data_IF_351545007281
#
_entry.id   IF_351545007281
#
_cell.length_a   1.000
_cell.length_b   1.000
_cell.length_c   1.000
_cell.angle_alpha   90.00
_cell.angle_beta   90.00
_cell.angle_gamma   90.00
#
_symmetry.space_group_name_H-M   'P 1'
#
loop_
_entity.id
_entity.type
_entity.pdbx_description
1 polymer ?
#
# COMPACT_ATOMS: atom_id res chain seq x y z
N UNK A 1 -29.55 1.69 17.92
CA UNK A 1 -28.60 1.56 17.50
C UNK A 1 -27.12 1.89 18.31
N UNK A 2 -25.95 0.78 18.53
CA UNK A 2 -25.35 1.15 19.09
C UNK A 2 -24.65 3.00 18.99
N UNK A 3 -24.19 3.49 20.29
CA UNK A 3 -24.07 5.03 20.28
C UNK A 3 -22.50 5.48 20.30
N UNK A 4 -22.03 4.38 18.91
CA UNK A 4 -20.72 4.89 18.63
C UNK A 4 -20.21 5.76 17.54
N UNK A 5 -20.01 6.97 17.56
CA UNK A 5 -19.98 8.32 16.71
C UNK A 5 -18.44 8.60 16.41
N UNK A 6 -18.27 8.31 14.85
CA UNK A 6 -16.97 8.24 14.53
C UNK A 6 -16.40 9.58 13.73
N UNK A 7 -15.98 9.91 13.71
CA UNK A 7 -15.12 11.32 13.13
C UNK A 7 -13.72 11.40 12.53
N UNK A 8 -13.68 12.16 11.43
CA UNK A 8 -12.53 12.31 10.68
C UNK A 8 -12.01 13.57 10.32
N UNK A 9 -11.02 13.60 11.09
CA UNK A 9 -9.45 15.01 10.90
C UNK A 9 -8.60 14.53 9.72
N UNK A 10 -8.25 15.79 9.08
CA UNK A 10 -7.30 15.79 8.33
C UNK A 10 -7.05 17.09 7.66
N UNK A 11 -6.32 17.55 6.74
CA UNK A 11 -5.66 18.46 6.33
C UNK A 11 -6.44 18.19 5.18
N UNK A 12 -6.50 20.55 4.39
CA UNK A 12 -7.05 20.65 2.79
C UNK A 12 -8.54 21.12 3.74
N UNK A 13 -9.22 21.14 4.72
CA UNK A 13 -10.18 20.97 5.27
C UNK A 13 -9.91 22.50 6.44
N UNK A 14 -11.11 23.16 6.53
CA UNK A 14 -10.98 24.61 7.56
C UNK A 14 -11.05 23.78 9.25
N UNK A 15 -9.81 23.63 10.05
CA UNK A 15 -9.63 23.28 11.55
C UNK A 15 -10.98 23.13 12.01
N UNK A 16 -11.60 24.60 12.42
CA UNK A 16 -12.77 25.12 13.19
C UNK A 16 -13.46 24.20 12.61
N UNK A 17 -13.99 23.61 11.25
CA UNK A 17 -15.30 22.85 11.05
C UNK A 17 -15.03 21.51 11.99
N UNK A 18 -13.40 20.91 12.02
CA UNK A 18 -13.38 19.90 12.36
C UNK A 18 -13.61 19.58 14.22
N UNK A 19 -13.01 20.64 14.55
CA UNK A 19 -13.03 21.05 15.66
C UNK A 19 -14.30 20.83 16.25
N UNK A 20 -15.07 21.39 15.63
CA UNK A 20 -16.83 21.41 16.24
C UNK A 20 -17.22 20.07 16.08
N UNK A 21 -17.38 19.63 15.07
CA UNK A 21 -17.71 17.95 15.05
C UNK A 21 -16.82 16.87 15.86
N UNK A 22 -15.37 17.54 16.66
CA UNK A 22 -15.02 16.58 17.47
C UNK A 22 -16.09 16.27 18.39
N UNK A 23 -15.90 17.91 18.87
CA UNK A 23 -16.66 18.68 20.36
C UNK A 23 -18.28 17.97 20.59
N UNK A 24 -18.81 17.52 19.26
CA UNK A 24 -20.33 17.26 19.78
C UNK A 24 -20.26 15.72 19.97
N UNK A 25 -18.64 15.24 20.17
CA UNK A 25 -18.79 13.73 21.02
C UNK A 25 -17.81 12.91 19.94
N UNK A 26 -16.62 11.89 20.05
CA UNK A 26 -16.15 10.76 19.43
C UNK A 26 -15.35 9.81 20.00
N UNK A 27 -16.13 8.70 19.77
CA UNK A 27 -15.38 7.58 20.28
C UNK A 27 -14.50 6.83 19.24
N UNK A 28 -14.24 6.98 17.99
CA UNK A 28 -13.43 6.53 17.12
C UNK A 28 -13.08 7.81 16.01
N UNK A 29 -12.04 8.07 16.09
CA UNK A 29 -11.21 9.55 15.18
C UNK A 29 -10.21 8.44 14.28
N UNK A 30 -10.61 9.16 13.26
CA UNK A 30 -9.58 8.64 12.09
C UNK A 30 -8.79 10.02 11.86
N UNK A 31 -7.82 9.93 11.11
CA UNK A 31 -7.16 11.60 10.73
C UNK A 31 -5.60 11.01 10.70
N UNK A 32 -5.14 12.12 9.86
CA UNK A 32 -4.09 12.10 9.28
C UNK A 32 -3.12 12.31 10.65
N UNK A 33 -1.93 12.27 10.46
CA UNK A 33 -0.79 12.41 11.86
C UNK A 33 -0.40 13.90 12.24
N UNK A 34 -0.42 14.70 11.20
CA UNK A 34 -0.37 16.21 11.06
C UNK A 34 -1.44 16.46 12.04
N UNK A 35 -2.43 16.75 11.62
CA UNK A 35 -3.83 16.97 11.86
C UNK A 35 -4.20 16.32 13.34
N UNK A 36 -4.07 15.25 13.26
CA UNK A 36 -4.52 14.73 14.75
C UNK A 36 -3.60 15.21 15.95
N UNK A 37 -2.16 15.39 15.81
CA UNK A 37 -1.31 16.16 16.91
C UNK A 37 -1.91 17.54 16.96
N UNK A 38 -2.07 18.32 16.00
CA UNK A 38 -2.82 19.63 15.78
C UNK A 38 -3.90 19.50 16.87
N UNK A 39 -5.06 18.33 16.72
CA UNK A 39 -6.17 18.74 17.65
C UNK A 39 -5.86 17.99 19.08
N UNK A 40 -5.06 17.33 19.83
CA UNK A 40 -4.12 17.02 21.06
C UNK A 40 -3.60 17.76 21.53
N UNK A 41 -3.06 19.00 20.40
CA UNK A 41 -2.05 19.95 21.20
C UNK A 41 -2.86 21.07 21.26
N UNK A 42 -3.81 21.44 20.81
CA UNK A 42 -4.86 22.36 21.38
C UNK A 42 -6.03 22.16 22.34
N UNK A 43 -5.72 21.26 23.24
CA UNK A 43 -6.55 20.40 24.04
C UNK A 43 -8.01 20.07 23.12
N UNK A 44 -7.99 19.58 21.86
CA UNK A 44 -9.12 19.57 22.01
C UNK A 44 -9.69 17.66 22.04
N UNK A 45 -8.64 16.92 21.56
CA UNK A 45 -8.46 15.66 21.76
C UNK A 45 -7.94 15.20 23.28
N UNK A 46 -8.07 14.28 23.77
CA UNK A 46 -7.45 13.86 24.74
C UNK A 46 -7.88 12.09 24.47
N UNK A 47 -6.21 11.58 25.07
CA UNK A 47 -6.13 9.99 24.52
C UNK A 47 -5.95 9.29 26.06
N UNK A 48 -6.20 9.90 27.31
CA UNK A 48 -6.50 9.34 28.57
C UNK A 48 -7.34 8.09 28.33
N UNK A 49 -8.24 7.78 27.52
CA UNK A 49 -9.31 7.05 27.72
C UNK A 49 -9.03 6.03 26.08
N UNK A 50 -7.62 6.04 26.02
CA UNK A 50 -8.04 5.20 24.05
C UNK A 50 -7.78 3.89 24.48
N UNK A 51 -8.17 2.90 24.22
CA UNK A 51 -8.38 1.29 24.45
C UNK A 51 -7.68 1.06 23.15
N UNK A 52 -7.49 1.76 21.42
CA UNK A 52 -7.40 1.01 20.28
C UNK A 52 -6.35 2.04 19.64
N UNK A 53 -5.18 1.83 19.73
CA UNK A 53 -5.06 2.56 18.45
C UNK A 53 -4.39 1.57 17.07
N UNK A 54 -4.91 2.19 15.92
CA UNK A 54 -4.66 1.64 14.31
C UNK A 54 -3.83 2.62 13.35
N UNK A 55 -2.21 2.27 13.33
CA UNK A 55 -1.89 2.89 12.52
C UNK A 55 -2.39 1.48 11.11
N UNK A 56 -2.64 2.32 10.03
CA UNK A 56 -2.85 2.36 8.45
C UNK A 56 -1.89 2.47 7.68
N UNK A 57 -1.85 1.93 7.00
CA UNK A 57 -0.70 1.80 5.48
C UNK A 57 1.01 2.72 6.33
N UNK A 58 1.22 2.15 7.39
CA UNK A 58 2.24 2.56 8.37
C UNK A 58 3.73 2.54 7.57
N UNK A 59 4.33 1.91 6.35
CA UNK A 59 5.41 1.97 5.84
C UNK A 59 5.07 3.27 4.53
N UNK A 60 3.69 3.60 4.85
CA UNK A 60 3.40 4.99 3.95
C UNK A 60 3.38 6.25 4.93
N UNK A 61 3.67 5.72 6.04
CA UNK A 61 3.51 7.01 7.11
C UNK A 61 5.24 7.20 7.38
N UNK A 62 5.82 6.43 7.27
CA UNK A 62 7.52 6.09 6.95
C UNK A 62 7.73 7.28 5.76
N UNK A 63 7.37 6.59 4.83
CA UNK A 63 7.90 7.06 3.27
C UNK A 63 7.35 8.43 3.32
N UNK A 64 6.37 9.25 3.56
CA UNK A 64 6.05 10.70 4.13
C UNK A 64 6.50 11.34 4.94
N UNK A 65 7.49 10.69 6.04
CA UNK A 65 8.00 11.32 6.64
C UNK A 65 7.49 11.75 8.02
N UNK A 66 6.42 11.11 8.24
CA UNK A 66 5.57 11.49 9.50
C UNK A 66 6.15 10.20 10.82
N UNK A 67 7.44 9.64 10.60
CA UNK A 67 7.74 9.03 11.92
C UNK A 67 7.67 10.30 13.03
N UNK A 68 7.74 11.19 12.75
CA UNK A 68 8.33 12.24 14.21
C UNK A 68 7.13 12.41 14.59
N UNK A 69 5.79 12.40 13.90
CA UNK A 69 4.55 12.88 14.55
C UNK A 69 4.04 11.61 14.98
N UNK A 70 4.12 10.31 14.12
CA UNK A 70 4.02 8.73 15.58
C UNK A 70 4.69 8.66 16.37
N UNK A 71 5.93 8.57 16.25
CA UNK A 71 6.48 8.80 17.64
C UNK A 71 5.95 9.86 18.57
N UNK A 72 5.59 10.97 18.51
CA UNK A 72 5.22 12.32 19.17
C UNK A 72 3.99 11.76 19.76
N UNK A 73 3.01 11.27 18.52
CA UNK A 73 1.38 11.02 18.77
C UNK A 73 1.83 9.81 19.97
N UNK A 74 2.42 9.02 19.97
CA UNK A 74 2.73 7.44 20.96
C UNK A 74 2.80 7.97 21.81
N UNK A 75 4.21 8.92 22.59
CA UNK A 75 4.43 9.74 23.53
C UNK A 75 3.62 10.84 23.95
N UNK A 76 2.84 10.82 23.49
CA UNK A 76 1.83 12.48 24.02
C UNK A 76 1.36 12.18 25.02
N UNK A 77 1.12 13.24 26.24
CA UNK A 77 0.75 13.02 27.08
C UNK A 77 -0.78 12.40 27.63
N UNK A 78 -1.78 11.51 28.31
CA UNK A 78 -2.04 10.69 28.85
C UNK A 78 -2.14 9.64 27.85
N UNK A 79 -1.23 9.23 26.49
CA UNK A 79 -1.59 7.91 26.14
C UNK A 79 -1.27 6.93 26.71
N UNK A 80 -2.11 5.84 26.90
CA UNK A 80 -1.70 4.92 27.60
C UNK A 80 -0.61 4.06 27.29
N UNK A 81 0.18 3.39 28.01
CA UNK A 81 1.36 2.56 27.73
C UNK A 81 1.12 1.35 26.41
N UNK A 82 1.86 0.73 25.88
CA UNK A 82 1.29 0.22 24.79
C UNK A 82 0.75 -1.28 25.53
N UNK A 83 1.23 -1.87 26.84
CA UNK A 83 1.08 -2.48 27.32
C UNK A 83 -1.00 -2.72 28.20
N UNK A 84 -1.20 -1.33 28.34
CA UNK A 84 -2.77 -1.32 28.23
C UNK A 84 -3.35 -0.53 27.48
N UNK A 85 -2.97 -0.57 25.99
CA UNK A 85 -4.23 -0.37 24.59
C UNK A 85 -3.30 -1.62 24.17
N UNK A 86 -4.26 -1.53 23.14
CA UNK A 86 -4.36 -2.68 21.87
C UNK A 86 -3.97 -1.82 20.62
N UNK A 87 -2.73 -2.30 20.16
CA UNK A 87 -2.32 -1.77 18.85
C UNK A 87 -2.47 -2.34 17.72
N UNK A 88 -2.57 -2.26 16.49
CA UNK A 88 -3.17 -2.89 15.20
C UNK A 88 -2.07 -1.91 14.53
N UNK A 89 -1.22 -2.68 13.49
CA UNK A 89 -0.42 -2.38 12.29
C UNK A 89 -1.01 -2.72 11.16
N UNK A 90 -0.92 -1.92 10.35
CA UNK A 90 -0.90 -2.69 8.89
C UNK A 90 0.08 -2.04 7.63
N UNK A 91 0.55 -2.79 7.33
CA UNK A 91 1.66 -1.98 6.60
C UNK A 91 1.43 -3.32 5.36
N UNK A 92 1.63 -3.07 3.89
CA UNK A 92 2.15 -3.57 2.54
C UNK A 92 3.24 -4.20 2.24
N UNK A 93 4.33 -3.39 3.01
CA UNK A 93 5.73 -3.66 3.00
C UNK A 93 5.99 -3.74 4.67
N UNK A 94 7.35 -4.79 4.52
CA UNK A 94 8.01 -5.01 6.31
C UNK A 94 9.58 -4.68 5.90
N UNK A 95 9.99 -3.63 5.64
CA UNK A 95 11.62 -2.86 5.56
C UNK A 95 11.87 -2.98 7.22
N UNK A 96 13.24 -2.82 7.39
CA UNK A 96 13.82 -3.05 8.49
C UNK A 96 13.29 -1.39 9.65
N UNK A 97 12.91 -0.72 8.71
CA UNK A 97 12.18 0.67 9.52
C UNK A 97 11.20 0.00 10.06
N UNK A 98 10.09 -0.14 9.51
CA UNK A 98 8.81 -0.60 10.04
C UNK A 98 9.01 -1.70 10.73
N UNK A 99 9.93 -2.88 10.44
CA UNK A 99 10.10 -4.15 12.20
C UNK A 99 10.53 -3.14 12.96
N UNK A 100 11.46 -2.03 13.27
CA UNK A 100 11.53 -1.17 14.59
C UNK A 100 10.81 -0.22 14.40
N UNK A 101 10.03 0.41 13.71
CA UNK A 101 8.16 0.62 14.37
C UNK A 101 7.68 -0.29 14.83
N UNK A 102 7.38 -1.45 14.69
CA UNK A 102 6.55 -2.41 15.29
C UNK A 102 6.61 -2.92 16.20
N UNK A 103 8.36 -3.41 17.05
CA UNK A 103 8.66 -2.90 18.30
C UNK A 103 8.62 -2.35 18.80
N UNK A 104 8.66 -0.89 18.45
CA UNK A 104 8.47 0.03 19.32
C UNK A 104 7.20 0.86 19.78
N UNK A 105 6.03 0.38 18.98
CA UNK A 105 4.90 0.69 19.05
C UNK A 105 3.88 -0.41 19.44
N UNK A 106 3.95 -1.61 19.33
CA UNK A 106 3.30 -2.74 19.61
C UNK A 106 3.57 -3.69 20.88
N UNK A 107 3.15 -4.60 21.48
CA UNK A 107 3.52 -5.47 22.98
C UNK A 107 4.51 -6.39 22.33
N UNK A 108 5.79 -6.47 23.01
CA UNK A 108 6.74 -7.47 22.86
C UNK A 108 6.29 -8.91 21.92
N UNK A 109 4.64 -9.32 22.75
CA UNK A 109 4.21 -10.32 22.19
C UNK A 109 3.12 -10.57 20.91
N UNK A 110 3.29 -9.33 20.27
CA UNK A 110 2.82 -8.93 18.94
C UNK A 110 2.40 -10.10 18.22
N UNK A 111 0.99 -10.48 17.41
CA UNK A 111 0.78 -11.69 16.60
C UNK A 111 1.63 -10.88 15.20
N UNK A 112 2.30 -11.59 14.58
CA UNK A 112 2.41 -11.17 12.81
C UNK A 112 2.08 -12.13 12.46
N UNK A 113 1.04 -11.27 11.27
CA UNK A 113 0.10 -11.79 10.08
C UNK A 113 0.44 -11.36 9.52
N UNK A 114 1.05 -12.40 7.97
CA UNK A 114 1.32 -12.39 6.51
C UNK A 114 0.18 -13.12 5.93
N UNK A 115 -0.23 -12.09 5.36
CA UNK A 115 -0.91 -12.82 3.83
C UNK A 115 -0.41 -12.53 2.25
N UNK A 116 -0.17 -13.24 2.02
CA UNK A 116 1.05 -13.78 0.78
C UNK A 116 2.35 -13.82 0.98
N UNK A 117 3.23 -13.52 0.13
CA UNK A 117 4.75 -12.94 -0.16
C UNK A 117 4.83 -11.65 0.61
N UNK A 118 5.15 -11.49 1.80
CA UNK A 118 5.59 -10.24 2.08
C UNK A 118 6.14 -9.56 1.72
N UNK A 119 6.17 -8.29 0.93
CA UNK A 119 7.10 -7.49 0.13
C UNK A 119 6.89 -7.95 -1.63
N UNK A 120 5.56 -8.96 -2.00
CA UNK A 120 5.55 -9.61 -2.93
C UNK A 120 4.15 -8.25 -3.70
N UNK A 121 4.26 -8.30 -4.96
CA UNK A 121 3.32 -8.04 -5.66
C UNK A 121 1.81 -9.00 -5.60
N UNK A 122 0.56 -8.66 -5.69
CA UNK A 122 -0.16 -9.38 -5.37
C UNK A 122 -0.41 -10.66 -6.42
N UNK A 123 -0.47 -11.68 -6.62
CA UNK A 123 -0.71 -12.50 -7.42
C UNK A 123 -1.90 -11.86 -8.08
N UNK A 124 -3.23 -11.73 -7.80
CA UNK A 124 -4.20 -11.17 -8.38
C UNK A 124 -3.87 -10.22 -9.28
N UNK A 125 -2.87 -9.44 -8.95
CA UNK A 125 -2.72 -8.48 -10.21
C UNK A 125 -1.74 -9.39 -11.81
N UNK A 126 -2.06 -9.38 -13.03
CA UNK A 126 -1.90 -9.51 -13.70
C UNK A 126 -0.90 -8.30 -13.96
N UNK A 127 0.56 -8.23 -14.27
CA UNK A 127 1.67 -7.12 -14.54
C UNK A 127 2.20 -7.62 -16.15
N UNK A 128 2.02 -6.25 -16.95
CA UNK A 128 2.11 -6.26 -18.64
C UNK A 128 3.09 -4.75 -18.43
N UNK A 129 4.62 -5.46 -18.80
CA UNK A 129 5.60 -4.11 -19.29
C UNK A 129 5.30 -3.80 -20.59
N UNK A 130 5.32 -2.50 -20.92
CA UNK A 130 5.62 -2.05 -22.32
C UNK A 130 6.76 -0.97 -22.35
N UNK A 131 7.90 -1.75 -23.28
CA UNK A 131 8.69 -0.51 -23.48
C UNK A 131 8.37 0.83 -24.43
N UNK A 132 8.60 1.75 -24.05
CA UNK A 132 8.25 2.88 -24.80
C UNK A 132 8.54 4.34 -24.52
N UNK A 133 9.34 4.76 -25.46
CA UNK A 133 10.12 5.91 -25.29
C UNK A 133 8.81 7.01 -24.93
N UNK A 134 9.39 7.87 -23.82
CA UNK A 134 9.26 8.93 -23.33
C UNK A 134 7.87 9.95 -24.38
N UNK A 135 8.19 9.95 -25.98
CA UNK A 135 7.20 10.84 -26.46
C UNK A 135 5.80 10.11 -27.24
N UNK A 136 5.97 8.93 -26.70
CA UNK A 136 5.17 7.91 -27.42
C UNK A 136 4.48 7.01 -26.91
N UNK A 137 4.35 7.26 -25.43
CA UNK A 137 3.93 7.18 -24.32
C UNK A 137 2.31 7.80 -23.99
N UNK A 138 1.95 8.89 -24.59
CA UNK A 138 0.59 8.96 -25.03
C UNK A 138 -0.42 8.52 -25.55
N UNK A 139 0.16 7.85 -27.05
CA UNK A 139 -0.58 7.39 -28.10
C UNK A 139 -0.59 5.98 -26.87
N UNK A 140 -0.12 5.44 -27.03
CA UNK A 140 0.16 4.08 -26.45
C UNK A 140 -0.62 4.47 -25.39
N UNK A 141 -1.05 4.99 -24.47
CA UNK A 141 -1.89 5.03 -23.41
C UNK A 141 -3.51 5.29 -24.16
N UNK A 142 -3.55 5.73 -24.64
CA UNK A 142 -4.67 6.49 -25.69
C UNK A 142 -5.34 4.60 -26.44
N UNK A 143 -4.02 3.93 -26.82
CA UNK A 143 -4.88 2.80 -27.65
C UNK A 143 -5.15 1.89 -26.73
N UNK A 144 -4.64 1.80 -25.14
CA UNK A 144 -4.77 1.06 -24.19
C UNK A 144 -6.50 1.36 -23.88
N UNK A 145 -6.75 2.79 -23.86
CA UNK A 145 -7.72 3.42 -22.82
C UNK A 145 -9.18 2.90 -23.88
N UNK A 146 -8.23 3.34 -25.04
CA UNK A 146 -9.84 2.27 -26.48
C UNK A 146 -10.18 1.08 -26.25
N UNK A 147 -9.44 0.08 -26.07
CA UNK A 147 -9.14 -1.26 -26.09
C UNK A 147 -10.05 -1.67 -24.65
N UNK A 148 -9.69 -0.51 -23.49
CA UNK A 148 -10.55 -1.49 -22.43
C UNK A 148 -11.84 -0.84 -21.90
N UNK A 149 -12.35 0.72 -22.64
CA UNK A 149 -13.65 0.83 -22.35
C UNK A 149 -13.93 1.91 -21.33
N UNK A 150 -15.04 1.08 -20.85
CA UNK A 150 -15.23 2.05 -19.81
C UNK A 150 -15.03 1.94 -18.09
N UNK A 151 -13.94 0.67 -18.26
CA UNK A 151 -13.50 -0.01 -17.14
C UNK A 151 -12.55 0.93 -16.56
N UNK A 152 -12.73 0.81 -15.00
CA UNK A 152 -12.61 1.87 -14.08
C UNK A 152 -10.43 1.37 -14.82
N UNK A 153 -10.36 2.92 -15.06
CA UNK A 153 -8.82 2.94 -15.13
C UNK A 153 -7.74 3.86 -13.84
N UNK A 154 -7.19 3.88 -13.39
CA UNK A 154 -6.44 4.62 -12.69
C UNK A 154 -4.91 4.80 -13.42
N UNK A 155 -4.60 5.81 -13.89
CA UNK A 155 -3.23 6.34 -14.52
C UNK A 155 -2.13 7.06 -13.68
N UNK A 156 -0.99 6.58 -13.35
CA UNK A 156 -0.39 7.00 -12.27
C UNK A 156 0.84 7.80 -13.38
N UNK A 157 1.00 8.93 -13.33
CA UNK A 157 2.24 10.26 -13.83
C UNK A 157 3.21 10.37 -12.67
N UNK A 158 4.14 10.81 -12.73
CA UNK A 158 4.83 11.38 -11.96
C UNK A 158 4.95 13.02 -11.44
N UNK A 159 4.62 13.65 -12.50
CA UNK A 159 4.07 15.28 -12.01
C UNK A 159 2.96 15.24 -12.32
N UNK A 160 3.00 16.47 -11.20
CA UNK A 160 1.11 17.32 -10.67
C UNK A 160 0.57 17.81 -12.37
N UNK A 161 1.69 18.84 -13.11
CA UNK A 161 1.28 19.25 -13.73
C UNK A 161 0.71 18.63 -15.03
N UNK A 162 1.59 17.51 -15.14
CA UNK A 162 1.62 16.01 -16.19
C UNK A 162 -0.10 15.58 -16.13
N UNK A 163 -0.25 15.62 -14.89
CA UNK A 163 -1.97 14.56 -14.57
C UNK A 163 -2.52 15.55 -15.50
N UNK A 164 -3.01 16.95 -15.11
CA UNK A 164 -3.79 17.45 -15.60
C UNK A 164 -3.61 17.72 -17.24
N UNK A 165 -2.49 18.01 -17.86
CA UNK A 165 -2.52 17.87 -19.37
C UNK A 165 -2.60 16.53 -19.73
N UNK A 166 -2.30 15.55 -19.50
CA UNK A 166 -2.69 13.78 -19.52
C UNK A 166 -4.36 13.46 -19.82
N UNK A 167 -5.17 14.45 -18.45
CA UNK A 167 -6.55 14.32 -18.22
C UNK A 167 -7.00 15.41 -19.43
N UNK A 168 -6.20 16.39 -19.96
CA UNK A 168 -7.27 17.41 -20.73
C UNK A 168 -7.13 16.90 -22.38
N UNK A 169 -5.99 15.84 -22.72
CA UNK A 169 -5.67 15.30 -23.92
C UNK A 169 -6.41 14.18 -24.04
N UNK A 170 -6.80 13.23 -22.92
CA UNK A 170 -8.28 12.12 -23.11
C UNK A 170 -9.34 12.85 -23.19
N UNK A 171 -9.52 13.71 -22.88
CA UNK A 171 -10.90 14.91 -22.62
C UNK A 171 -10.88 15.00 -24.04
N UNK A 172 -9.83 16.04 -24.80
CA UNK A 172 -10.24 15.73 -26.35
C UNK A 172 -10.29 14.78 -27.26
N UNK A 173 -9.37 13.66 -26.98
CA UNK A 173 -10.05 12.41 -27.35
C UNK A 173 -10.74 11.54 -27.10
N UNK A 174 -12.49 12.51 -26.57
CA UNK A 174 -13.46 11.94 -26.12
C UNK A 174 -13.54 10.63 -24.84
N UNK A 175 -12.40 10.63 -24.30
CA UNK A 175 -12.48 9.68 -22.88
C UNK A 175 -12.93 10.40 -21.88
N UNK A 176 -13.97 10.27 -20.84
CA UNK A 176 -14.35 10.72 -19.97
C UNK A 176 -13.35 10.96 -18.93
N UNK A 177 -12.61 11.77 -18.09
CA UNK A 177 -11.22 11.84 -17.67
C UNK A 177 -11.63 13.06 -16.50
N UNK A 178 -10.59 12.47 -15.51
CA UNK A 178 -10.74 13.53 -14.96
C UNK A 178 -8.89 13.05 -13.52
N UNK A 179 -8.57 13.94 -13.01
CA UNK A 179 -7.35 13.85 -12.53
C UNK A 179 -7.39 14.25 -11.03
N UNK A 180 -6.40 13.82 -9.82
CA UNK A 180 -6.17 14.09 -9.09
C UNK A 180 -5.07 14.45 -8.61
N UNK A 181 -4.17 15.56 -7.90
CA UNK A 181 -2.82 15.67 -7.80
C UNK A 181 -2.91 16.67 -6.44
N UNK A 182 -1.28 17.27 -5.84
CA UNK A 182 -1.79 17.98 -4.61
C UNK A 182 -2.14 19.71 -4.87
N UNK A 183 -2.52 19.87 -5.87
CA UNK A 183 -2.25 21.17 -6.15
C UNK A 183 -3.89 21.51 -6.17
N UNK A 184 -4.72 20.40 -6.41
CA UNK A 184 -5.69 20.17 -6.25
C UNK A 184 -6.55 20.94 -5.23
N UNK A 185 -7.70 21.86 -4.75
CA UNK A 185 -8.33 21.82 -3.81
C UNK A 185 -9.00 20.62 -3.24
N UNK A 186 -9.02 20.77 -1.99
CA UNK A 186 -9.63 19.26 -1.76
C UNK A 186 -11.28 18.50 -1.93
N UNK A 187 -12.57 20.00 -2.33
CA UNK A 187 -13.02 19.35 -2.68
C UNK A 187 -13.44 19.24 -4.37
N UNK A 188 -12.20 19.85 -4.74
CA UNK A 188 -11.74 19.09 -6.30
C UNK A 188 -11.61 17.65 -6.05
N UNK A 189 -10.52 17.47 -5.54
CA UNK A 189 -10.21 16.01 -5.41
C UNK A 189 -11.51 15.11 -4.53
N UNK A 190 -12.44 15.58 -4.14
CA UNK A 190 -13.90 14.86 -3.61
C UNK A 190 -14.56 14.55 -4.71
N UNK A 191 -14.69 16.05 -5.75
CA UNK A 191 -15.61 15.61 -6.78
C UNK A 191 -15.12 14.70 -7.88
N UNK A 192 -13.73 14.99 -7.83
CA UNK A 192 -12.98 13.80 -8.88
C UNK A 192 -13.35 12.61 -8.67
N UNK A 193 -13.07 12.32 -7.33
CA UNK A 193 -12.79 11.00 -7.20
C UNK A 193 -14.76 10.69 -6.76
N UNK A 194 -15.56 11.04 -6.91
CA UNK A 194 -17.02 11.22 -7.07
C UNK A 194 -17.66 10.38 -8.46
N UNK A 195 -17.06 11.56 -9.24
CA UNK A 195 -16.70 11.37 -10.89
C UNK A 195 -16.41 10.16 -11.48
N UNK A 196 -15.15 9.50 -10.78
CA UNK A 196 -14.88 7.96 -11.04
C UNK A 196 -15.47 7.15 -10.80
N UNK A 197 -16.10 7.42 -9.33
CA UNK A 197 -16.34 6.25 -8.77
C UNK A 197 -18.33 5.76 -9.46
N UNK A 198 -18.85 7.17 -9.70
CA UNK A 198 -19.96 7.10 -10.30
C UNK A 198 -19.82 6.04 -11.91
N UNK A 199 -18.98 6.47 -12.64
CA UNK A 199 -18.43 6.22 -13.85
C UNK A 199 -18.45 7.33 -15.04
N UNK A 200 -18.71 8.29 -14.11
CA UNK A 200 -19.19 9.68 -14.94
C UNK A 200 -17.71 9.96 -15.84
N UNK A 201 -16.43 9.69 -15.19
CA UNK A 201 -14.91 9.99 -15.54
C UNK A 201 -14.38 8.55 -15.30
N UNK A 202 -14.74 7.53 -16.04
CA UNK A 202 -13.81 5.85 -15.83
C UNK A 202 -12.78 6.11 -15.60
N UNK A 203 -11.64 7.09 -16.51
CA UNK A 203 -10.17 7.17 -16.29
C UNK A 203 -9.92 8.40 -15.32
N UNK A 204 -9.31 7.91 -14.26
CA UNK A 204 -8.41 9.07 -13.07
C UNK A 204 -6.86 9.24 -13.33
N UNK A 205 -6.50 10.34 -13.82
CA UNK A 205 -5.22 10.41 -13.70
C UNK A 205 -3.87 11.32 -12.59
N UNK A 206 -3.53 10.20 -11.98
CA UNK A 206 -3.01 10.74 -10.88
C UNK A 206 -1.48 10.88 -10.24
N UNK A 207 -1.11 11.81 -9.18
CA UNK A 207 0.07 11.50 -8.41
C UNK A 207 -0.05 10.11 -7.98
N UNK A 208 0.91 9.61 -7.30
CA UNK A 208 1.29 9.04 -6.27
C UNK A 208 0.47 9.45 -5.44
N UNK A 209 1.19 10.57 -4.99
CA UNK A 209 1.17 11.12 -3.33
C UNK A 209 -0.24 11.73 -3.31
N UNK A 210 -1.17 11.94 -4.32
CA UNK A 210 -2.39 12.32 -4.50
C UNK A 210 -3.45 11.24 -4.53
N UNK A 211 -2.91 10.03 -4.94
CA UNK A 211 -3.77 8.85 -4.52
C UNK A 211 -3.85 7.78 -3.73
N UNK A 212 -2.53 8.20 -2.86
CA UNK A 212 -2.40 7.37 -1.59
C UNK A 212 -3.53 7.92 -0.68
N UNK A 213 -3.64 6.66 0.47
CA UNK A 213 -4.28 6.49 1.35
C UNK A 213 -6.22 6.99 0.53
N UNK A 214 -6.48 7.09 -0.50
CA UNK A 214 -7.42 7.22 -0.96
C UNK A 214 -8.39 5.43 -1.24
N UNK A 215 -9.41 5.61 -0.88
CA UNK A 215 -9.95 4.40 -0.91
C UNK A 215 -10.90 4.42 -2.14
N UNK A 216 -10.48 3.58 -3.14
CA UNK A 216 -11.32 3.78 -4.32
C UNK A 216 -11.67 2.40 -4.45
N UNK A 217 -12.70 1.98 -4.54
CA UNK A 217 -13.34 0.68 -4.99
C UNK A 217 -13.06 0.27 -6.29
N UNK A 218 -12.86 -1.21 -6.83
CA UNK A 218 -13.70 -1.45 -8.18
C UNK A 218 -12.66 -0.50 -9.12
N UNK A 219 -11.47 -0.64 -9.02
CA UNK A 219 -10.47 -0.29 -10.06
C UNK A 219 -10.58 -1.76 -10.58
N UNK A 220 -10.56 -1.49 -12.21
CA UNK A 220 -10.41 -2.81 -12.86
C UNK A 220 -8.90 -2.72 -13.55
N UNK A 221 -8.48 -1.57 -13.98
CA UNK A 221 -7.15 -1.53 -14.74
C UNK A 221 -6.18 -0.29 -13.99
N UNK A 222 -4.92 -0.33 -13.64
CA UNK A 222 -4.20 0.28 -13.56
C UNK A 222 -3.09 0.56 -14.41
N UNK A 223 -2.85 1.89 -14.81
CA UNK A 223 -1.61 1.92 -16.27
C UNK A 223 -0.67 2.64 -15.16
N UNK A 224 0.94 2.57 -15.23
CA UNK A 224 1.98 3.38 -14.16
C UNK A 224 2.45 3.72 -15.64
N UNK A 225 1.99 5.22 -16.17
CA UNK A 225 2.23 5.79 -16.89
C UNK A 225 4.09 6.24 -17.63
N UNK A 226 4.30 6.52 -15.80
CA UNK A 226 5.42 6.93 -15.54
C UNK A 226 5.90 6.09 -14.52
N UNK A 227 6.95 5.01 -14.41
CA UNK A 227 6.90 4.17 -13.45
C UNK A 227 7.61 4.91 -12.31
N UNK A 228 7.56 4.88 -10.54
CA UNK A 228 7.68 5.31 -9.55
C UNK A 228 8.97 5.10 -9.58
N UNK A 229 10.04 5.59 -8.45
CA UNK A 229 11.32 5.66 -8.17
C UNK A 229 11.53 4.55 -7.26
N UNK A 230 10.80 3.77 -6.80
CA UNK A 230 10.85 2.81 -5.80
C UNK A 230 10.15 1.23 -6.40
N UNK A 231 10.32 0.49 -5.49
CA UNK A 231 9.72 -0.66 -5.90
C UNK A 231 8.47 -0.65 -5.07
N UNK A 232 8.70 -0.48 -4.07
CA UNK A 232 7.38 -0.37 -2.63
C UNK A 232 6.34 0.30 -3.51
N UNK A 233 6.69 1.48 -3.98
CA UNK A 233 5.47 2.62 -4.68
C UNK A 233 5.02 1.56 -5.92
N UNK A 234 5.50 0.82 -6.82
CA UNK A 234 5.28 -0.04 -7.33
C UNK A 234 4.39 -0.77 -7.30
N UNK A 235 4.38 -1.63 -6.11
CA UNK A 235 3.50 -2.40 -5.97
C UNK A 235 2.18 -1.89 -5.16
N UNK A 236 2.46 -0.94 -4.56
CA UNK A 236 1.13 -0.42 -3.74
C UNK A 236 0.27 0.58 -5.28
N UNK A 237 0.75 1.11 -6.20
CA UNK A 237 -0.01 1.59 -7.27
C UNK A 237 -0.32 0.29 -8.20
N UNK A 238 0.27 -1.08 -7.85
CA UNK A 238 -0.43 -1.81 -8.74
C UNK A 238 -1.58 -2.31 -7.87
N UNK A 239 -1.38 -2.47 -6.65
CA UNK A 239 -2.50 -2.90 -5.69
C UNK A 239 -3.71 -1.70 -5.14
N UNK A 240 -3.87 -1.00 -6.15
CA UNK A 240 -5.20 -0.32 -6.40
C UNK A 240 -6.03 -1.32 -7.47
N UNK A 241 -5.41 -2.17 -7.87
CA UNK A 241 -6.48 -3.31 -8.80
C UNK A 241 -6.20 -4.81 -7.91
N UNK A 242 -7.61 -5.42 -8.54
CA UNK A 242 -6.61 -7.43 -7.79
C UNK A 242 -7.53 -7.46 -6.44
N UNK A 243 -8.45 -6.56 -5.96
CA UNK A 243 -9.08 -7.00 -4.96
C UNK A 243 -10.27 -7.55 -4.47
N UNK A 244 -10.47 -8.22 -3.37
CA UNK A 244 -11.57 -9.22 -3.50
C UNK A 244 -11.89 -10.71 -3.92
N UNK A 245 -10.88 -11.05 -4.20
CA UNK A 245 -11.05 -11.91 -5.34
C UNK A 245 -11.07 -12.09 -7.05
N UNK A 246 -11.40 -10.48 -7.29
CA UNK A 246 -11.55 -10.37 -8.63
C UNK A 246 -9.64 -10.03 -9.39
N UNK A 247 -9.73 -10.23 -10.35
CA UNK A 247 -8.46 -10.39 -11.11
C UNK A 247 -8.30 -8.95 -11.67
N UNK A 248 -7.10 -7.99 -10.75
CA UNK A 248 -6.80 -6.84 -12.14
C UNK A 248 -6.03 -7.21 -13.13
N UNK A 249 -5.52 -5.85 -13.78
CA UNK A 249 -4.48 -5.63 -14.40
C UNK A 249 -4.01 -4.38 -14.22
N UNK A 250 -2.61 -4.69 -14.67
CA UNK A 250 -1.48 -3.51 -13.83
C UNK A 250 -0.44 -3.37 -15.73
N UNK A 251 -0.46 -2.45 -16.28
CA UNK A 251 -0.02 -1.96 -17.13
C UNK A 251 1.39 -1.16 -17.13
N UNK A 252 2.76 -1.10 -17.11
CA UNK A 252 3.53 -0.35 -16.99
C UNK A 252 4.47 0.31 -18.17
N UNK A 253 4.83 1.15 -18.80
CA UNK A 253 5.52 2.05 -19.63
C UNK A 253 7.31 1.89 -19.06
N UNK A 254 8.04 1.30 -19.53
CA UNK A 254 9.31 1.32 -19.06
C UNK A 254 10.10 2.18 -20.12
N UNK A 255 10.42 2.89 -19.92
CA UNK A 255 11.79 4.23 -21.22
C UNK A 255 13.38 3.71 -19.91
N UNK A 256 13.87 3.04 -21.32
CA UNK A 256 15.15 2.16 -20.66
C UNK A 256 16.15 3.80 -20.58
N UNK A 257 16.08 4.63 -21.06
CA UNK A 257 17.01 5.80 -20.36
C UNK A 257 16.64 6.32 -19.30
N UNK A 258 15.46 5.93 -18.48
CA UNK A 258 14.95 6.97 -17.01
C UNK A 258 14.79 5.50 -16.24
N UNK A 259 14.02 4.35 -16.57
CA UNK A 259 13.74 3.53 -15.30
C UNK A 259 14.59 2.11 -15.14
N UNK A 260 16.03 2.51 -15.98
CA UNK A 260 17.21 1.43 -15.43
C UNK A 260 17.61 1.27 -14.08
N UNK A 261 16.89 2.22 -13.26
CA UNK A 261 17.63 1.89 -11.46
C UNK A 261 16.33 0.67 -11.09
N UNK A 262 15.11 0.78 -11.77
CA UNK A 262 14.05 -0.03 -11.30
C UNK A 262 14.21 -1.69 -11.20
N UNK A 263 14.85 -2.05 -12.40
CA UNK A 263 14.69 -2.91 -13.55
C UNK A 263 15.06 -4.08 -13.10
N UNK A 264 16.27 -4.41 -12.03
CA UNK A 264 16.23 -5.52 -11.29
C UNK A 264 15.44 -6.00 -10.41
N UNK A 265 14.55 -4.80 -9.47
CA UNK A 265 13.74 -4.71 -8.58
C UNK A 265 12.42 -5.43 -8.93
N UNK A 266 12.03 -4.57 -10.78
CA UNK A 266 10.87 -5.16 -11.37
C UNK A 266 11.11 -6.47 -11.42
N UNK A 267 12.04 -7.22 -11.76
CA UNK A 267 12.49 -8.63 -12.22
C UNK A 267 12.25 -9.50 -11.00
N UNK A 268 12.66 -9.09 -9.98
CA UNK A 268 12.66 -9.96 -8.87
C UNK A 268 11.01 -9.93 -8.24
N UNK A 269 10.47 -8.52 -8.49
CA UNK A 269 8.66 -8.77 -8.08
C UNK A 269 8.18 -9.53 -9.16
N UNK A 270 8.22 -9.60 -10.55
CA UNK A 270 7.58 -10.60 -11.54
C UNK A 270 7.70 -11.84 -11.10
N UNK A 271 9.16 -12.52 -11.22
CA UNK A 271 9.98 -13.60 -10.33
C UNK A 271 8.64 -13.98 -9.96
N UNK A 272 8.69 -13.70 -8.54
CA UNK A 272 8.05 -14.20 -7.28
C UNK A 272 6.24 -14.08 -7.45
N UNK A 273 5.77 -13.17 -7.87
CA UNK A 273 4.79 -12.90 -8.57
C UNK A 273 4.20 -14.09 -9.71
N UNK A 274 5.19 -15.07 -10.12
CA UNK A 274 4.61 -15.78 -11.65
C UNK A 274 4.23 -15.47 -12.26
N UNK A 275 4.69 -14.43 -12.75
CA UNK A 275 4.40 -12.94 -14.07
C UNK A 275 5.29 -13.72 -15.04
N UNK A 276 4.72 -13.60 -16.40
CA UNK A 276 5.88 -13.32 -17.17
C UNK A 276 6.82 -12.15 -17.69
N UNK A 277 7.94 -12.56 -17.39
CA UNK A 277 9.09 -11.63 -17.45
C UNK A 277 9.45 -11.23 -18.85
N UNK A 278 9.19 -10.59 -19.09
CA UNK A 278 9.57 -9.64 -21.00
C UNK A 278 11.23 -10.15 -20.36
N UNK A 279 12.23 -10.73 -21.78
CA UNK A 279 13.21 -10.76 -22.01
C UNK A 279 13.91 -9.62 -22.06
N UNK A 280 13.67 -8.40 -22.64
CA UNK A 280 14.64 -7.13 -23.00
C UNK A 280 14.48 -6.63 -21.35
N UNK A 281 13.66 -6.91 -20.26
CA UNK A 281 13.62 -6.50 -19.12
C UNK A 281 14.53 -7.22 -18.38
N UNK A 282 14.62 -8.81 -18.71
CA UNK A 282 15.69 -9.43 -18.07
C UNK A 282 17.31 -8.79 -18.67
N UNK A 283 17.38 -8.52 -19.89
CA UNK A 283 18.70 -8.25 -20.47
C UNK A 283 19.00 -7.17 -19.63
N UNK A 284 18.27 -6.15 -19.74
CA UNK A 284 18.33 -4.90 -18.68
C UNK A 284 19.10 -5.29 -18.03
N UNK A 285 18.59 -5.58 -16.67
CA UNK A 285 18.69 -6.46 -15.31
C UNK A 285 20.05 -7.03 -15.74
N UNK A 286 20.59 -7.67 -16.33
CA UNK A 286 22.04 -7.91 -16.24
C UNK A 286 23.08 -7.23 -16.75
N UNK A 287 22.29 -6.28 -17.88
CA UNK A 287 23.29 -5.06 -18.53
C UNK A 287 23.79 -4.04 -17.56
N UNK A 288 22.72 -3.64 -16.56
CA UNK A 288 22.89 -2.62 -15.71
C UNK A 288 23.62 -2.95 -14.47
N UNK A 289 24.85 -2.91 -13.84
CA UNK A 289 25.73 -3.44 -12.66
C UNK A 289 25.31 -2.27 -12.22
N UNK A 290 24.65 -2.18 -11.30
CA UNK A 290 24.12 -1.61 -9.93
C UNK A 290 25.74 -1.57 -9.63
N UNK A 291 26.39 -0.45 -9.08
CA UNK A 291 27.25 -0.43 -8.36
C UNK A 291 26.93 -0.74 -6.54
N UNK A 292 28.14 -1.88 -6.76
CA UNK A 292 28.13 -2.35 -5.01
C UNK A 292 27.05 -3.55 -4.55
N UNK A 293 26.44 -4.55 -5.65
CA UNK A 293 25.59 -5.52 -5.49
C UNK A 293 26.33 -6.66 -6.59
N UNK A 294 27.16 -7.94 -5.80
CA UNK A 294 27.67 -8.70 -6.01
C UNK A 294 26.38 -9.71 -6.63
N UNK A 295 26.08 -9.78 -7.88
CA UNK A 295 25.01 -11.08 -7.96
C UNK A 295 25.84 -12.22 -7.68
N UNK A 296 25.28 -13.02 -7.03
CA UNK A 296 25.45 -14.80 -6.55
C UNK A 296 24.19 -15.42 -6.77
N UNK A 297 23.45 -16.06 -7.63
CA UNK A 297 22.33 -16.44 -8.25
C UNK A 297 22.13 -17.40 -7.32
N UNK A 298 22.32 -18.09 -5.78
CA UNK A 298 21.93 -19.29 -5.74
C UNK A 298 22.52 -18.40 -4.01
N UNK A 299 22.64 -17.51 -3.76
CA UNK A 299 22.08 -17.04 -2.39
C UNK A 299 22.03 -15.64 -1.93
N UNK A 300 20.88 -15.35 -2.22
CA UNK A 300 19.89 -14.31 -0.83
C UNK A 300 18.46 -14.05 -1.12
N UNK A 301 17.42 -14.55 -0.48
CA UNK A 301 16.28 -13.70 -0.14
C UNK A 301 15.89 -12.14 -0.63
N UNK A 302 14.96 -12.09 -1.12
CA UNK A 302 15.14 -10.27 -1.56
C UNK A 302 13.77 -10.42 -0.67
N UNK A 303 13.90 -11.06 0.75
CA UNK A 303 13.20 -10.53 2.00
C UNK A 303 14.34 -10.16 3.04
N UNK A 304 14.18 -8.27 3.79
CA UNK A 304 14.87 -8.35 4.64
C UNK A 304 15.08 -9.91 5.59
N UNK A 305 15.76 -10.29 6.19
CA UNK A 305 15.96 -11.46 7.10
C UNK A 305 14.87 -10.84 8.37
N UNK A 306 13.93 -11.97 8.84
CA UNK A 306 13.29 -11.30 9.74
C UNK A 306 14.44 -11.79 10.87
N UNK A 307 14.64 -9.91 11.61
CA UNK A 307 16.10 -9.77 12.43
C UNK A 307 15.84 -10.58 13.54
N UNK A 308 14.07 -10.52 14.30
CA UNK A 308 13.62 -10.89 15.64
C UNK A 308 14.27 -12.90 15.51
N UNK A 309 14.96 -13.79 14.44
CA UNK A 309 15.70 -14.75 14.48
C UNK A 309 17.24 -15.14 14.65
N UNK A 310 17.47 -13.95 15.03
CA UNK A 310 18.71 -13.46 15.60
C UNK A 310 19.06 -13.61 17.31
N UNK A 311 18.00 -13.66 17.77
CA UNK A 311 18.17 -13.78 19.63
C UNK A 311 16.91 -14.92 20.33
N UNK A 312 17.65 -16.38 19.79
CA UNK A 312 17.37 -17.00 20.85
C UNK A 312 18.00 -18.68 20.34
N UNK A 313 19.26 -18.88 20.67
CA UNK A 313 19.59 -20.16 20.37
C UNK A 313 19.16 -21.09 22.00
N UNK A 314 18.29 -21.40 22.49
CA UNK A 314 17.57 -22.44 23.28
C UNK A 314 17.33 -23.48 22.45
N UNK A 315 17.84 -25.06 22.61
CA UNK A 315 17.91 -25.83 22.28
C UNK A 315 16.15 -26.13 21.96
N UNK A 316 15.32 -26.70 21.43
CA UNK A 316 13.98 -27.59 21.65
C UNK A 316 14.22 -28.73 20.85
N UNK A 317 14.43 -30.17 21.80
CA UNK A 317 14.76 -31.25 21.11
C UNK A 317 13.41 -31.99 20.73
N UNK A 318 13.64 -32.12 19.05
CA UNK A 318 12.63 -32.79 18.74
C UNK A 318 12.46 -34.25 19.45
N UNK A 319 11.37 -34.71 19.56
CA UNK A 319 10.80 -35.67 19.99
C UNK A 319 9.28 -36.40 19.43
N UNK A 320 10.25 -36.89 18.26
CA UNK A 320 9.73 -37.74 17.69
C UNK A 320 8.75 -38.75 18.26
N UNK A 321 7.30 -38.87 18.59
CA UNK A 321 6.36 -39.95 18.96
C UNK A 321 5.80 -40.15 17.73
N UNK A 322 5.93 -41.62 17.55
CA UNK A 322 6.01 -42.78 16.79
C UNK A 322 4.36 -43.26 16.95
N UNK A 323 3.92 -43.07 15.93
CA UNK A 323 2.08 -43.37 16.13
C UNK A 323 1.93 -45.19 15.72
N UNK A 324 2.32 -45.91 16.55
CA UNK A 324 2.16 -47.43 16.53
C UNK A 324 0.40 -47.79 16.74
N UNK A 325 -0.43 -47.98 16.18
CA UNK A 325 -1.68 -48.43 16.21
C UNK A 325 -1.52 -49.94 16.61
N UNK A 326 -2.15 -50.25 17.35
CA UNK A 326 -2.52 -51.26 18.41
C UNK A 326 -3.84 -51.73 18.23
N UNK A 327 -4.88 -52.66 17.73
CA UNK A 327 -6.29 -53.69 17.66
C UNK A 327 -5.73 -53.36 19.14
N UNK A 328 -6.88 -52.98 19.55
CA UNK A 328 -7.52 -54.36 20.79
C UNK A 328 -8.52 -54.50 20.34
N UNK A 329 -9.29 -55.94 20.41
CA UNK A 329 -10.30 -56.68 20.21
C UNK A 329 -11.01 -56.96 21.65
N UNK A 330 -12.18 -56.39 22.24
CA UNK A 330 -13.14 -57.18 22.98
C UNK A 330 -14.32 -57.49 22.81
N UNK A 331 -14.43 -58.71 22.32
CA UNK A 331 -15.81 -59.47 22.09
C UNK A 331 -16.28 -59.52 23.58
N UNK A 332 -17.75 -59.73 23.53
CA UNK A 332 -18.52 -60.76 24.73
C UNK A 332 -19.98 -59.93 24.88
N UNK A 333 -20.87 -59.74 23.78
CA UNK A 333 -21.74 -61.27 23.64
C UNK A 333 -22.54 -60.84 24.97
N UNK A 334 -24.29 -61.03 24.60
CA UNK A 334 -25.60 -60.96 24.71
C UNK A 334 -26.02 -60.56 26.71
N UNK A 335 -27.34 -60.51 27.23
CA UNK A 335 -28.39 -60.62 26.48
C UNK A 335 -29.41 -59.36 26.80
#
# INVERSE_FOLDING_TARGET
GTCVRPVVVYGGVSTGHQIRDVLRGCNVLCGTPGRLMDMIGRGKVGLSKLRYLVLDEADRMLDMGFEPEMRRLVGSPGMPAKENRQTLMFSATFPEDIQRLAADFLKVDYLFLAVGVVGGACSDVQQTFIEVGKFNKREQLLDILKTTGMDRTIVFVEKKRYADFIATFLCQEKLPTTSIHGDREQYQREQALADFRSGKCPVLVATSVAARGLDIPDVQNVVNFDLPNNIDEYVHRIGRTGRCGNIGRAVSFYDPTTDGPLTRSLVSILSKAQQEVPSWLEEYAFSNPSPGEDFNPSRKNFASPDSRKGQQTGSFQESAVNSQVTAAADDEEWE
#
